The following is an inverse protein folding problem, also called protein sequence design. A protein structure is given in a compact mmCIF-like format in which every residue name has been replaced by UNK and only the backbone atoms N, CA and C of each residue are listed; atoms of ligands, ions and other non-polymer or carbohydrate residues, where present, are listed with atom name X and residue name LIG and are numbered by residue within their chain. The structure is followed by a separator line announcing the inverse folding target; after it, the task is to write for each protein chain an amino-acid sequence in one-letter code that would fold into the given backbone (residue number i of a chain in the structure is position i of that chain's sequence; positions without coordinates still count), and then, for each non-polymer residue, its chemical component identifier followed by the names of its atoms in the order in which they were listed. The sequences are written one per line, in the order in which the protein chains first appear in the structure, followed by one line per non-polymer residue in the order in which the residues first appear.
data_IF_314088375589
#
_entry.id   IF_314088375589
#
_cell.length_a   1.000
_cell.length_b   1.000
_cell.length_c   1.000
_cell.angle_alpha   90.00
_cell.angle_beta   90.00
_cell.angle_gamma   90.00
#
_symmetry.space_group_name_H-M   'P 1'
#
loop_
_entity.id
_entity.type
_entity.pdbx_description
1 polymer ?
#
# COMPACT_ATOMS: atom_id res chain seq x y z
N UNK A 1 19.14 18.06 4.89
CA UNK A 1 18.41 17.53 3.74
C UNK A 1 19.35 17.27 2.93
N UNK A 2 19.67 18.26 2.24
CA UNK A 2 20.63 18.06 0.95
C UNK A 2 22.33 17.53 1.04
N UNK A 3 22.65 17.82 2.24
CA UNK A 3 23.62 17.05 1.99
C UNK A 3 23.56 15.34 2.44
N UNK A 4 22.87 15.11 3.07
CA UNK A 4 22.33 13.32 2.72
C UNK A 4 21.71 13.29 1.61
N UNK A 5 21.13 13.60 0.71
CA UNK A 5 20.98 13.45 -0.04
C UNK A 5 22.04 12.91 -1.19
N UNK A 6 22.88 14.66 -1.23
CA UNK A 6 24.41 14.12 -1.96
C UNK A 6 25.23 12.82 -1.62
N UNK A 7 25.01 12.70 -0.30
CA UNK A 7 25.95 11.57 0.09
C UNK A 7 25.69 10.54 -0.28
N UNK A 8 24.13 10.19 -0.10
CA UNK A 8 23.65 8.45 -0.95
C UNK A 8 23.84 8.29 -2.46
N UNK A 9 23.82 9.69 -2.87
CA UNK A 9 23.60 9.62 -4.43
C UNK A 9 24.36 9.24 -4.91
N UNK A 10 25.88 10.41 -3.81
CA UNK A 10 27.22 10.28 -4.71
C UNK A 10 27.71 8.31 -4.20
N UNK A 11 27.21 8.10 -2.88
CA UNK A 11 27.85 6.83 -2.33
C UNK A 11 27.19 5.92 -3.43
N UNK A 12 25.92 5.70 -3.83
CA UNK A 12 25.11 4.68 -5.29
C UNK A 12 26.27 5.01 -6.27
N UNK A 13 26.88 6.07 -6.87
CA UNK A 13 27.24 6.45 -8.40
C UNK A 13 28.68 5.75 -8.02
N UNK A 14 29.25 5.92 -6.83
CA UNK A 14 30.68 5.19 -6.64
C UNK A 14 30.75 3.98 -6.38
N UNK A 15 29.60 3.11 -5.85
CA UNK A 15 29.33 1.74 -6.12
C UNK A 15 28.77 1.10 -7.48
N UNK A 16 29.09 1.97 -8.38
CA UNK A 16 28.57 0.80 -9.75
C UNK A 16 27.22 1.26 -10.19
N UNK A 17 26.31 1.43 -9.31
CA UNK A 17 24.89 1.28 -9.69
C UNK A 17 24.30 2.28 -10.87
N UNK A 18 23.50 2.23 -11.34
CA UNK A 18 22.84 2.69 -12.39
C UNK A 18 21.58 3.95 -12.18
N UNK A 19 21.13 3.11 -10.66
CA UNK A 19 19.35 3.91 -10.51
C UNK A 19 19.27 4.22 -8.99
N UNK A 20 18.65 4.78 -8.78
CA UNK A 20 18.31 5.34 -7.62
C UNK A 20 17.04 5.24 -7.32
N UNK A 21 16.18 4.50 -6.46
CA UNK A 21 14.54 4.21 -6.18
C UNK A 21 14.83 5.04 -5.07
N UNK A 22 13.42 6.08 -4.93
CA UNK A 22 12.76 7.03 -4.03
C UNK A 22 12.16 6.98 -3.23
N UNK A 23 11.98 6.14 -2.46
CA UNK A 23 9.90 5.97 -1.24
C UNK A 23 9.57 7.40 -1.34
N UNK A 24 8.73 8.13 -2.07
CA UNK A 24 8.04 9.32 -1.57
C UNK A 24 6.54 8.92 -1.20
N UNK A 25 6.25 7.95 -1.62
CA UNK A 25 4.99 7.35 -0.75
C UNK A 25 4.94 6.68 0.48
N UNK A 26 5.45 6.60 1.34
CA UNK A 26 5.67 5.58 2.61
C UNK A 26 4.28 4.56 2.75
N UNK A 27 4.39 3.94 3.57
CA UNK A 27 3.19 2.83 4.32
C UNK A 27 1.69 3.97 5.06
N UNK A 28 2.51 5.18 5.19
CA UNK A 28 1.31 6.06 5.92
C UNK A 28 0.73 6.61 4.99
N UNK A 29 0.60 6.34 3.91
CA UNK A 29 0.02 7.11 2.63
C UNK A 29 0.35 9.00 2.56
N UNK A 30 0.86 9.31 3.46
CA UNK A 30 1.32 10.44 3.57
C UNK A 30 2.84 10.84 2.16
N UNK A 31 2.85 12.01 2.13
CA UNK A 31 3.78 11.85 0.85
C UNK A 31 4.99 12.87 1.10
N UNK A 32 6.31 12.78 0.19
CA UNK A 32 7.19 13.76 0.59
C UNK A 32 7.18 14.98 -0.44
N UNK A 33 6.41 15.22 -1.25
CA UNK A 33 6.12 16.11 -1.66
C UNK A 33 5.32 17.50 -2.02
N UNK A 34 4.98 18.39 -2.40
CA UNK A 34 3.98 19.01 -2.25
C UNK A 34 2.85 18.63 -3.05
N UNK A 35 1.67 18.07 -2.39
CA UNK A 35 0.30 17.36 -2.80
C UNK A 35 -0.95 18.52 -3.04
N UNK A 36 -1.56 18.03 -4.21
CA UNK A 36 -3.28 18.89 -3.75
C UNK A 36 -3.91 17.77 -3.71
N UNK A 37 -2.98 16.27 -3.23
CA UNK A 37 -4.55 15.00 -3.45
C UNK A 37 -4.15 14.09 -1.82
N UNK A 38 -2.80 13.90 -1.76
CA UNK A 38 -2.21 13.73 -0.55
C UNK A 38 -1.88 14.31 0.87
N UNK A 39 -1.58 14.26 2.10
CA UNK A 39 -0.93 14.99 2.94
C UNK A 39 0.21 14.72 2.85
N UNK A 40 0.80 15.48 2.90
CA UNK A 40 2.43 16.27 3.12
C UNK A 40 2.91 15.26 4.49
N UNK A 41 3.79 14.68 4.28
CA UNK A 41 4.70 14.47 5.63
C UNK A 41 5.41 14.96 6.32
N UNK A 42 4.88 16.05 7.05
CA UNK A 42 5.86 17.48 7.84
C UNK A 42 6.92 16.81 8.42
N UNK A 43 7.08 15.49 8.97
CA UNK A 43 7.47 15.37 10.32
C UNK A 43 7.51 13.73 10.50
N UNK A 44 8.46 13.41 10.68
CA UNK A 44 9.14 11.65 11.07
C UNK A 44 10.16 11.61 11.94
N UNK A 45 9.73 10.65 13.17
CA UNK A 45 10.67 11.19 14.41
C UNK A 45 11.40 12.08 14.65
N UNK A 46 10.80 13.10 14.82
CA UNK A 46 11.87 14.05 15.21
C UNK A 46 12.36 15.00 14.09
N UNK A 47 12.29 14.00 13.11
CA UNK A 47 12.94 14.97 11.66
C UNK A 47 11.77 15.52 10.99
N UNK A 48 12.31 16.86 10.57
CA UNK A 48 11.02 17.93 10.11
C UNK A 48 11.84 17.89 8.92
N UNK A 49 10.55 17.65 7.59
CA UNK A 49 10.07 17.79 6.24
C UNK A 49 10.69 18.98 5.73
N UNK A 50 10.21 19.92 6.44
CA UNK A 50 9.97 21.42 5.88
C UNK A 50 9.11 21.63 4.58
N UNK A 51 9.35 22.58 4.07
CA UNK A 51 9.24 22.93 2.50
C UNK A 51 10.21 22.62 1.51
N UNK A 52 10.75 21.56 1.50
CA UNK A 52 12.12 20.98 0.87
C UNK A 52 11.42 20.43 -0.63
N UNK A 53 11.70 20.34 -1.62
CA UNK A 53 11.50 19.35 -2.35
C UNK A 53 12.29 18.31 -2.80
N UNK A 54 12.05 17.04 -2.01
CA UNK A 54 12.42 16.04 -1.98
C UNK A 54 13.14 15.38 -3.26
N UNK A 55 12.01 15.15 -3.82
CA UNK A 55 11.57 14.43 -5.17
C UNK A 55 12.27 15.10 -5.82
N UNK A 56 12.38 16.69 -6.58
CA UNK A 56 12.47 17.80 -7.34
C UNK A 56 14.15 17.67 -7.60
N UNK A 57 14.60 17.58 -5.95
CA UNK A 57 16.33 17.69 -5.64
C UNK A 57 16.50 16.38 -6.21
N UNK A 58 16.23 14.98 -5.97
CA UNK A 58 16.85 14.03 -6.29
C UNK A 58 16.99 13.55 -7.59
N UNK A 59 16.17 13.80 -8.50
CA UNK A 59 15.79 13.95 -9.56
C UNK A 59 17.39 14.73 -10.25
N UNK A 60 16.92 16.09 -10.09
CA UNK A 60 18.09 16.84 -10.58
C UNK A 60 20.00 16.59 -9.92
N UNK A 61 19.84 15.86 -8.97
CA UNK A 61 21.10 15.56 -8.17
C UNK A 61 21.82 14.23 -9.01
N UNK A 62 20.48 13.29 -8.96
CA UNK A 62 20.49 11.97 -9.81
C UNK A 62 21.11 11.99 -11.18
N UNK A 63 20.40 12.63 -11.69
CA UNK A 63 20.81 13.08 -13.42
C UNK A 63 22.13 13.59 -13.58
N UNK A 64 22.50 14.74 -12.62
CA UNK A 64 23.86 15.44 -12.71
C UNK A 64 25.18 14.21 -12.27
N UNK A 65 24.57 13.10 -11.66
CA UNK A 65 25.80 12.24 -11.55
C UNK A 65 25.22 11.20 -12.45
N UNK A 66 24.41 11.10 -13.51
CA UNK A 66 24.42 10.56 -14.42
C UNK A 66 23.46 9.22 -14.36
N UNK A 67 22.30 8.93 -12.97
CA UNK A 67 21.75 8.04 -12.44
C UNK A 67 20.07 8.72 -13.09
N UNK A 68 19.78 6.75 -13.10
CA UNK A 68 17.99 6.89 -13.27
C UNK A 68 17.42 7.40 -12.00
N UNK A 69 16.20 8.30 -12.19
CA UNK A 69 15.76 8.23 -10.62
C UNK A 69 13.97 7.91 -11.09
N UNK A 70 13.85 6.95 -10.17
CA UNK A 70 12.44 6.12 -10.07
C UNK A 70 11.96 6.85 -8.47
N UNK A 71 10.47 6.95 -8.68
CA UNK A 71 9.95 7.52 -7.46
C UNK A 71 9.04 5.88 -7.07
N UNK A 72 9.25 5.48 -5.60
CA UNK A 72 8.68 4.59 -5.18
C UNK A 72 6.89 4.66 -4.53
N UNK A 73 6.06 4.28 -4.62
CA UNK A 73 4.59 4.41 -3.90
C UNK A 73 4.24 2.90 -3.46
N UNK A 74 3.97 3.07 -2.14
CA UNK A 74 2.63 2.18 -1.71
C UNK A 74 1.59 2.37 -1.90
N UNK A 75 1.08 1.95 -3.16
CA UNK A 75 -0.30 1.67 -4.00
C UNK A 75 -1.12 1.51 -2.43
N UNK A 76 -1.19 0.23 -2.66
CA UNK A 76 -2.89 -0.38 -1.02
C UNK A 76 -2.09 -0.02 -0.26
N UNK A 77 -1.30 0.62 0.26
CA UNK A 77 -1.06 0.72 2.00
C UNK A 77 -1.36 2.25 2.35
N UNK A 78 -1.83 2.83 3.26
CA UNK A 78 -2.02 4.08 4.01
C UNK A 78 -2.04 3.92 5.66
N UNK A 79 -1.51 3.23 5.90
CA UNK A 79 -1.14 2.81 7.39
C UNK A 79 -0.13 1.92 7.99
N UNK A 80 0.03 2.58 9.50
CA UNK A 80 1.40 2.49 9.84
C UNK A 80 1.01 1.93 11.03
N UNK A 81 1.23 0.81 11.27
CA UNK A 81 0.03 0.11 12.15
C UNK A 81 0.62 0.15 13.77
N UNK A 82 2.37 0.02 14.01
CA UNK A 82 2.98 0.37 15.27
C UNK A 82 2.93 1.75 15.80
N UNK A 83 2.78 2.66 14.83
CA UNK A 83 2.70 3.54 15.09
C UNK A 83 1.09 4.44 15.34
N UNK A 84 0.38 3.67 14.91
CA UNK A 84 -1.07 4.02 14.74
C UNK A 84 -1.21 5.38 13.65
N UNK A 85 -0.32 5.36 12.44
CA UNK A 85 -0.59 6.61 11.87
C UNK A 85 -0.75 6.57 10.34
N UNK A 86 -1.29 7.56 9.96
CA UNK A 86 -1.36 7.44 8.60
C UNK A 86 -2.98 7.55 8.37
N UNK A 87 -3.22 7.84 7.13
CA UNK A 87 -4.53 8.49 6.39
C UNK A 87 -5.72 7.31 6.84
N UNK A 88 -5.44 5.46 6.89
CA UNK A 88 -6.79 5.23 8.06
C UNK A 88 -6.93 5.44 9.27
N UNK A 89 -5.91 6.24 10.17
CA UNK A 89 -5.96 6.47 11.52
C UNK A 89 -6.54 7.33 11.56
N UNK A 90 -6.22 8.82 10.69
CA UNK A 90 -6.52 10.27 10.94
C UNK A 90 -7.51 10.39 10.18
N UNK A 91 -8.42 9.97 8.83
CA UNK A 91 -9.26 10.60 8.32
C UNK A 91 -10.02 9.79 7.46
N UNK A 92 -9.84 7.99 7.17
CA UNK A 92 -10.32 7.48 6.17
C UNK A 92 -10.10 5.64 6.57
N UNK A 93 -10.44 5.77 7.89
CA UNK A 93 -10.80 4.42 8.50
C UNK A 93 -11.64 3.45 7.73
N UNK A 94 -12.57 4.10 6.68
CA UNK A 94 -13.56 2.69 5.75
C UNK A 94 -12.47 2.13 4.39
N UNK A 95 -11.29 3.04 4.35
CA UNK A 95 -10.82 2.44 3.64
C UNK A 95 -9.54 0.90 3.69
N UNK A 96 -9.50 0.80 4.97
CA UNK A 96 -8.59 -0.20 5.94
C UNK A 96 -9.24 -1.51 5.14
N UNK A 97 -8.65 -2.55 4.91
CA UNK A 97 -8.75 -3.64 4.48
C UNK A 97 -9.26 -4.69 5.95
N UNK A 98 -10.27 -5.14 5.80
CA UNK A 98 -10.79 -5.86 6.49
C UNK A 98 -10.24 -7.53 6.71
N UNK A 99 -9.77 -7.96 7.98
CA UNK A 99 -8.76 -9.21 7.80
C UNK A 99 -9.45 -10.32 8.65
N UNK A 100 -9.76 -11.70 8.17
CA UNK A 100 -10.18 -12.46 8.79
C UNK A 100 -9.46 -13.60 9.29
N UNK A 101 -9.44 -13.63 10.80
CA UNK A 101 -8.51 -14.39 11.62
C UNK A 101 -9.14 -15.29 12.53
N UNK A 102 -8.59 -16.08 13.10
CA UNK A 102 -9.22 -17.45 13.47
C UNK A 102 -10.30 -17.31 15.35
N UNK A 103 -9.38 -16.00 15.29
CA UNK A 103 -9.76 -16.23 17.25
C UNK A 103 -10.46 -14.48 17.46
N UNK A 104 -10.44 -13.80 16.22
CA UNK A 104 -11.36 -12.45 16.62
C UNK A 104 -12.43 -12.38 15.45
N UNK A 105 -12.63 -13.48 14.21
CA UNK A 105 -12.99 -13.58 13.72
C UNK A 105 -12.81 -12.31 12.09
N UNK A 106 -13.82 -11.51 11.69
CA UNK A 106 -13.12 -10.13 10.73
C UNK A 106 -13.55 -9.10 11.56
N UNK A 107 -11.56 -8.14 11.14
CA UNK A 107 -11.41 -7.43 11.87
C UNK A 107 -10.83 -6.11 11.17
N UNK A 108 -10.52 -5.07 11.45
CA UNK A 108 -10.13 -3.86 10.37
C UNK A 108 -8.31 -4.22 10.90
N UNK A 109 -7.35 -4.19 9.92
CA UNK A 109 -6.07 -4.51 9.29
C UNK A 109 -5.57 -3.70 9.97
N UNK A 110 -5.86 -2.96 11.01
CA UNK A 110 -5.38 -1.86 11.77
C UNK A 110 -5.39 -2.07 13.14
N UNK A 111 -5.94 -3.20 13.85
CA UNK A 111 -6.32 -4.06 15.30
C UNK A 111 -5.42 -5.36 14.93
N UNK A 112 -4.64 -5.26 14.04
CA UNK A 112 -3.80 -6.81 13.21
C UNK A 112 -2.32 -5.82 14.09
N UNK A 113 -1.71 -5.44 14.99
CA UNK A 113 -0.56 -5.09 15.49
C UNK A 113 0.71 -6.13 14.98
N UNK A 114 0.44 -7.11 14.65
CA UNK A 114 1.76 -7.74 13.87
C UNK A 114 2.17 -7.41 12.19
N UNK A 115 0.77 -6.88 11.80
CA UNK A 115 1.13 -6.60 10.51
C UNK A 115 1.88 -4.95 10.41
N UNK A 116 2.58 -5.07 9.70
CA UNK A 116 3.48 -3.70 9.82
C UNK A 116 2.90 -2.96 9.17
N UNK A 117 2.09 -3.00 7.98
CA UNK A 117 1.19 -1.95 7.21
C UNK A 117 -0.18 -1.91 7.01
N UNK A 118 -0.82 -0.79 7.45
CA UNK A 118 -2.43 -1.31 7.55
C UNK A 118 -2.31 -1.15 5.71
N UNK A 119 -2.95 -2.45 5.11
CA UNK A 119 -2.96 -2.59 3.80
C UNK A 119 -5.03 -1.92 3.36
N UNK A 120 -4.80 -1.21 2.25
CA UNK A 120 -6.29 -0.82 1.52
C UNK A 120 -6.99 -1.97 1.23
N UNK A 121 -8.22 -1.97 1.05
CA UNK A 121 -9.45 -2.90 0.05
C UNK A 121 -8.90 -2.08 -1.21
N UNK A 122 -8.24 -3.36 -2.17
CA UNK A 122 -8.37 -3.11 -3.76
C UNK A 122 -9.46 -2.55 -4.46
N UNK A 123 -10.54 -3.15 -4.16
CA UNK A 123 -11.80 -2.88 -4.59
C UNK A 123 -12.80 -2.08 -4.09
N UNK A 124 -11.72 -0.49 -3.33
CA UNK A 124 -13.02 0.37 -2.18
C UNK A 124 -12.50 1.45 -3.65
N UNK A 125 -13.65 2.07 -4.50
CA UNK A 125 -13.67 2.68 -5.50
C UNK A 125 -13.10 3.98 -4.97
N UNK A 126 -13.37 4.78 -3.97
CA UNK A 126 -12.63 6.16 -3.64
C UNK A 126 -11.67 6.47 -3.28
N UNK A 127 -10.71 5.49 -2.34
CA UNK A 127 -9.55 5.02 -2.77
C UNK A 127 -8.89 4.57 -3.94
N UNK A 128 -9.35 4.32 -4.73
CA UNK A 128 -8.76 3.99 -6.01
C UNK A 128 -8.48 5.47 -6.75
N UNK A 129 -10.01 6.02 -6.80
CA UNK A 129 -9.59 7.16 -7.44
C UNK A 129 -8.57 8.41 -6.84
N UNK A 130 -8.58 8.22 -5.57
CA UNK A 130 -7.53 9.10 -4.97
C UNK A 130 -5.91 8.65 -5.22
N UNK A 131 -5.38 7.41 -4.98
CA UNK A 131 -4.17 6.60 -5.62
C UNK A 131 -4.15 6.98 -6.95
N UNK A 132 -4.53 6.76 -7.71
CA UNK A 132 -5.03 7.20 -9.34
C UNK A 132 -4.74 9.44 -10.01
N UNK A 133 -5.21 9.14 -8.89
CA UNK A 133 -5.23 11.41 -8.72
C UNK A 133 -3.55 11.74 -8.33
N UNK A 134 -3.07 10.78 -7.17
CA UNK A 134 -2.03 11.07 -6.68
C UNK A 134 -0.65 10.38 -7.72
N UNK A 135 -0.91 9.25 -8.17
CA UNK A 135 0.43 8.55 -9.37
C UNK A 135 0.00 9.54 -10.77
N UNK A 136 -1.05 10.25 -11.14
CA UNK A 136 -1.06 11.38 -12.48
C UNK A 136 -0.33 12.48 -12.00
N UNK A 137 -0.93 12.74 -10.31
CA UNK A 137 0.50 14.22 -9.58
C UNK A 137 1.78 14.00 -9.91
N UNK A 138 2.55 13.00 -9.72
CA UNK A 138 3.91 12.76 -9.81
C UNK A 138 3.98 13.08 -10.84
N UNK A 139 3.59 12.31 -11.90
CA UNK A 139 4.03 12.01 -13.52
C UNK A 139 4.48 13.76 -14.17
N UNK A 140 2.70 14.29 -13.97
CA UNK A 140 2.61 15.95 -14.14
C UNK A 140 3.78 16.58 -13.26
N UNK A 141 3.88 16.50 -12.00
CA UNK A 141 4.91 17.84 -11.55
C UNK A 141 6.20 17.51 -11.46
N UNK A 142 6.67 16.54 -11.78
CA UNK A 142 7.92 15.89 -12.02
C UNK A 142 7.89 15.23 -13.78
N UNK A 143 7.54 15.79 -14.56
CA UNK A 143 7.99 15.11 -16.06
C UNK A 143 9.06 14.76 -16.16
N UNK A 144 10.27 14.61 -15.69
CA UNK A 144 12.28 14.44 -15.65
C UNK A 144 12.04 13.07 -15.09
N UNK A 145 11.21 12.91 -13.90
CA UNK A 145 11.17 11.39 -13.72
C UNK A 145 11.48 10.14 -14.35
N UNK A 146 12.60 9.56 -14.50
CA UNK A 146 12.91 7.96 -15.23
C UNK A 146 12.01 6.92 -15.17
N UNK A 147 10.68 7.08 -13.88
CA UNK A 147 9.81 5.57 -13.47
C UNK A 147 9.32 5.69 -12.33
N UNK A 148 8.05 4.73 -12.41
CA UNK A 148 7.19 4.75 -11.14
C UNK A 148 7.76 2.96 -10.61
N UNK A 149 7.72 2.95 -9.23
CA UNK A 149 8.11 1.79 -8.74
C UNK A 149 6.56 1.40 -8.25
N UNK A 150 5.83 1.04 -8.35
CA UNK A 150 4.12 0.30 -7.63
C UNK A 150 4.60 -0.66 -6.68
N UNK A 151 4.62 -0.36 -4.91
CA UNK A 151 5.05 -1.41 -4.55
C UNK A 151 3.57 -1.25 -4.00
N UNK A 152 3.29 -2.39 -3.13
CA UNK A 152 2.01 -3.03 -2.32
C UNK A 152 1.26 -2.91 -3.47
N UNK A 153 1.35 -2.78 -4.54
CA UNK A 153 0.09 -3.46 -5.86
C UNK A 153 -0.83 -5.10 -5.07
N UNK A 154 -1.26 -5.17 -4.46
CA UNK A 154 -1.84 -6.77 -3.91
C UNK A 154 -3.03 -6.31 -2.37
N UNK A 155 -3.34 -7.57 -2.26
CA UNK A 155 -4.38 -7.58 -1.21
C UNK A 155 -3.02 -8.02 -0.09
N UNK A 156 -3.47 -7.85 1.12
CA UNK A 156 -2.72 -8.76 2.66
C UNK A 156 -2.48 -9.79 2.81
N UNK A 157 -1.81 -10.71 1.69
CA UNK A 157 -2.09 -12.49 1.57
C UNK A 157 -3.68 -12.65 1.69
N UNK A 158 -3.84 -13.78 2.27
CA UNK A 158 -5.36 -14.47 1.89
C UNK A 158 -5.90 -14.10 2.36
N UNK A 159 -5.80 -13.59 4.17
CA UNK A 159 -6.90 -13.75 5.03
C UNK A 159 -7.59 -12.07 4.79
N UNK A 160 -7.39 -11.20 3.50
CA UNK A 160 -7.89 -10.25 3.15
C UNK A 160 -8.15 -10.01 1.66
N UNK A 161 -9.19 -8.95 1.27
CA UNK A 161 -10.14 -8.24 2.18
C UNK A 161 -11.69 -9.11 2.41
N UNK A 162 -11.81 -9.38 3.09
CA UNK A 162 -13.22 -9.51 4.16
C UNK A 162 -14.35 -8.83 4.54
N UNK A 163 -14.13 -7.78 3.94
CA UNK A 163 -15.22 -6.56 4.14
C UNK A 163 -16.49 -6.36 3.38
N UNK A 164 -17.79 -6.20 4.14
CA UNK A 164 -19.25 -5.95 3.43
C UNK A 164 -18.93 -5.71 1.95
N UNK A 165 -18.01 -4.76 1.39
CA UNK A 165 -17.98 -4.35 0.43
C UNK A 165 -17.50 -5.48 -0.54
N UNK A 166 -16.09 -5.64 -0.51
CA UNK A 166 -15.78 -7.35 -0.67
C UNK A 166 -16.55 -8.48 -1.10
N UNK A 167 -17.05 -8.93 -0.29
CA UNK A 167 -18.65 -9.63 -0.48
C UNK A 167 -19.32 -9.10 -1.17
N UNK A 168 -20.00 -8.03 -1.55
CA UNK A 168 -20.79 -7.32 -2.19
C UNK A 168 -20.54 -7.45 -3.85
N UNK A 169 -19.32 -7.23 -3.90
CA UNK A 169 -18.29 -7.09 -5.74
C UNK A 169 -18.82 -8.83 -5.54
N UNK A 170 -17.74 -9.48 -5.03
CA UNK A 170 -17.72 -10.79 -5.31
C UNK A 170 -19.20 -11.68 -5.95
N UNK A 171 -20.38 -11.42 -5.15
CA UNK A 171 -21.74 -11.99 -5.25
C UNK A 171 -21.86 -11.28 -7.16
N UNK A 172 -21.51 -9.99 -6.79
CA UNK A 172 -22.04 -9.18 -7.80
C UNK A 172 -21.45 -10.31 -9.26
N UNK A 173 -19.94 -10.29 -9.34
CA UNK A 173 -19.14 -11.47 -9.84
C UNK A 173 -19.27 -12.56 -10.08
N UNK A 174 -19.93 -13.13 -9.49
CA UNK A 174 -20.12 -14.25 -9.58
C UNK A 174 -21.86 -15.11 -9.81
N UNK A 175 -22.75 -14.08 -10.01
CA UNK A 175 -24.06 -13.83 -9.85
C UNK A 175 -24.45 -14.55 -8.84
N UNK A 176 -24.02 -15.12 -7.75
CA UNK A 176 -24.80 -15.89 -6.70
C UNK A 176 -24.36 -15.39 -5.32
N UNK A 177 -25.41 -15.35 -4.46
CA UNK A 177 -25.01 -14.87 -2.94
C UNK A 177 -24.36 -16.53 -2.24
N UNK A 178 -23.55 -15.60 -1.34
CA UNK A 178 -22.82 -16.69 -0.76
C UNK A 178 -23.82 -16.83 0.38
N UNK A 179 -24.04 -17.85 1.25
CA UNK A 179 -24.95 -18.01 2.26
C UNK A 179 -24.31 -18.15 3.85
N UNK A 180 -22.71 -18.59 3.76
CA UNK A 180 -21.80 -18.33 4.95
C UNK A 180 -21.06 -17.49 4.58
N UNK A 181 -20.74 -16.46 5.05
CA UNK A 181 -19.78 -15.17 4.42
C UNK A 181 -18.62 -15.40 6.10
N UNK A 182 -17.51 -15.52 6.43
CA UNK A 182 -16.77 -15.96 5.46
C UNK A 182 -16.43 -17.26 4.87
N UNK A 183 -17.07 -18.28 5.74
CA UNK A 183 -16.84 -20.15 5.41
C UNK A 183 -16.80 -20.41 4.12
N UNK A 184 -17.87 -19.84 3.45
CA UNK A 184 -17.94 -20.21 1.66
C UNK A 184 -16.76 -19.72 1.11
N UNK A 185 -15.83 -19.07 1.74
CA UNK A 185 -14.47 -18.82 1.27
C UNK A 185 -13.21 -19.69 1.28
N UNK A 186 -13.22 -19.82 2.74
CA UNK A 186 -12.47 -20.83 3.83
C UNK A 186 -12.57 -20.26 5.25
N UNK A 187 -12.14 -21.47 5.96
CA UNK A 187 -12.74 -21.77 7.21
C UNK A 187 -10.81 -22.18 7.69
N UNK A 188 -10.83 -21.75 9.25
CA UNK A 188 -9.61 -22.00 10.25
C UNK A 188 -9.92 -23.21 10.77
N UNK A 189 -8.54 -24.16 10.32
CA UNK A 189 -8.40 -25.44 10.97
C UNK A 189 -6.83 -25.64 12.16
N UNK A 190 -7.03 -26.08 12.87
CA UNK A 190 -5.93 -26.42 13.20
C UNK A 190 -4.90 -27.75 12.86
N UNK A 191 -3.90 -27.58 12.43
CA UNK A 191 -2.86 -28.61 11.94
C UNK A 191 -2.47 -29.29 13.03
N UNK A 192 -1.55 -30.45 12.67
CA UNK A 192 -0.95 -31.37 13.63
C UNK A 192 -0.14 -30.96 14.90
N UNK A 193 0.59 -29.72 14.22
CA UNK A 193 1.03 -28.71 14.91
C UNK A 193 0.51 -27.63 15.87
N UNK A 194 -0.92 -27.71 15.90
CA UNK A 194 -1.44 -26.80 16.70
C UNK A 194 -1.89 -25.46 15.69
N UNK A 195 -1.09 -25.04 14.89
CA UNK A 195 -1.05 -24.00 14.24
C UNK A 195 -2.32 -23.68 13.41
N UNK A 196 -2.95 -22.68 13.21
CA UNK A 196 -4.08 -22.66 12.53
C UNK A 196 -3.73 -22.24 10.73
N UNK A 197 -4.23 -22.56 9.87
CA UNK A 197 -4.36 -22.70 8.48
C UNK A 197 -5.24 -22.77 7.75
N UNK A 198 -5.66 -22.42 6.39
CA UNK A 198 -6.74 -21.99 5.98
C UNK A 198 -6.84 -23.14 5.25
N UNK A 199 -8.55 -24.06 5.23
CA UNK A 199 -9.51 -24.41 5.26
C UNK A 199 -10.27 -24.23 3.85
N UNK A 200 -9.93 -24.23 2.67
CA UNK A 200 -10.77 -23.94 1.55
C UNK A 200 -12.10 -24.29 1.89
N UNK A 201 -12.84 -23.18 1.17
CA UNK A 201 -14.18 -23.54 0.73
C UNK A 201 -14.38 -23.29 -0.50
N UNK A 202 -15.91 -23.88 -0.19
CA UNK A 202 -16.46 -23.95 -2.00
C UNK A 202 -15.99 -23.14 -2.79
N UNK A 203 -16.15 -21.65 -2.98
CA UNK A 203 -15.63 -20.51 -3.98
C UNK A 203 -14.36 -20.28 -3.56
N UNK A 204 -13.42 -20.86 -2.77
CA UNK A 204 -11.93 -20.11 -2.71
C UNK A 204 -11.44 -20.10 -3.83
N UNK A 205 -11.38 -21.11 -5.03
CA UNK A 205 -10.59 -20.79 -6.15
C UNK A 205 -11.22 -19.30 -6.73
N UNK A 206 -12.49 -19.34 -6.86
CA UNK A 206 -12.95 -18.32 -7.42
C UNK A 206 -12.48 -17.03 -6.73
N UNK A 207 -12.92 -17.02 -5.74
CA UNK A 207 -12.42 -15.84 -4.66
C UNK A 207 -11.10 -15.60 -4.71
N UNK A 208 -10.16 -16.58 -5.29
CA UNK A 208 -8.77 -16.01 -5.61
C UNK A 208 -8.67 -15.49 -7.05
N UNK A 209 -9.57 -16.05 -7.77
CA UNK A 209 -9.62 -15.21 -9.52
C UNK A 209 -10.14 -14.13 -9.41
N UNK A 210 -11.28 -13.66 -8.94
CA UNK A 210 -11.83 -12.40 -8.45
C UNK A 210 -10.76 -11.60 -8.19
N UNK A 211 -10.44 -11.81 -6.95
CA UNK A 211 -8.77 -10.90 -6.04
C UNK A 211 -8.07 -10.47 -7.53
N UNK A 212 -7.43 -11.69 -7.97
CA UNK A 212 -6.38 -11.44 -9.30
C UNK A 212 -7.11 -10.25 -10.42
N UNK A 213 -8.11 -10.34 -10.70
CA UNK A 213 -8.68 -9.70 -11.59
C UNK A 213 -8.31 -7.91 -10.82
N UNK A 214 -9.06 -7.87 -9.65
CA UNK A 214 -8.92 -6.67 -9.20
C UNK A 214 -7.55 -5.95 -8.87
N UNK A 215 -6.67 -6.88 -9.26
CA UNK A 215 -5.26 -5.80 -9.11
C UNK A 215 -4.72 -5.98 -10.70
N UNK A 216 -5.28 -6.43 -11.60
CA UNK A 216 -4.43 -6.19 -12.81
C UNK A 216 -5.25 -5.42 -13.46
#
# INVERSE_FOLDING_TARGET
HKDSIDYYLNKIKTLGFTHAIVDIRPITGEVLYKSDFAPQMKEWKGAKAGDFDYLGYFIKKGHELGLEVHASLNVFCAGHNYFDRGMVYSGHPEWASMVYTPDKGIIPITEEKHKYGAMINPVNEEYRTHILNVLKEVVTKYPDIDGLMLDRVRYDGITADFSPLSREKFEAYTGKKLSKFPEDIFTWKKNADGKYVPQPGRYFPKWLEWRTKNIT
#
